data_IF_048190727732
#
_entry.id   IF_048190727732
#
_cell.length_a   1.000
_cell.length_b   1.000
_cell.length_c   1.000
_cell.angle_alpha   90.00
_cell.angle_beta   90.00
_cell.angle_gamma   90.00
#
_symmetry.space_group_name_H-M   'P 1'
#
loop_
_entity.id
_entity.type
_entity.pdbx_description
1 polymer ?
#
# COMPACT_ATOMS: atom_id res chain seq x y z
N UNK A 1 86.94 -41.62 -13.80
CA UNK A 1 85.62 -40.58 -13.23
C UNK A 1 84.73 -40.64 -14.42
N UNK A 2 83.45 -40.77 -13.87
CA UNK A 2 82.18 -39.94 -14.76
C UNK A 2 81.21 -41.11 -14.51
N UNK A 3 79.87 -41.19 -13.62
CA UNK A 3 79.32 -40.36 -13.19
C UNK A 3 78.06 -41.28 -13.52
N UNK A 4 77.20 -41.58 -13.01
CA UNK A 4 75.51 -42.31 -13.20
C UNK A 4 75.03 -40.48 -12.99
N UNK A 5 73.76 -40.61 -13.80
CA UNK A 5 72.91 -39.68 -13.17
C UNK A 5 71.88 -40.12 -12.28
N UNK A 6 72.08 -39.23 -11.37
CA UNK A 6 70.77 -38.49 -10.62
C UNK A 6 68.93 -39.00 -10.97
N UNK A 7 68.58 -39.54 -10.22
CA UNK A 7 66.87 -39.93 -10.41
C UNK A 7 66.07 -38.53 -9.98
N UNK A 8 65.34 -38.06 -10.46
CA UNK A 8 64.58 -36.79 -9.90
C UNK A 8 62.89 -37.59 -9.91
N UNK A 9 61.99 -37.78 -8.81
CA UNK A 9 60.67 -37.95 -9.12
C UNK A 9 60.00 -36.27 -9.55
N UNK A 10 58.82 -36.45 -10.05
CA UNK A 10 58.26 -35.64 -10.43
C UNK A 10 57.27 -35.34 -9.15
N UNK A 11 56.85 -34.40 -8.86
CA UNK A 11 55.76 -33.49 -7.27
C UNK A 11 55.43 -33.69 -8.17
N UNK A 12 53.85 -34.40 -8.12
CA UNK A 12 52.40 -34.13 -8.09
C UNK A 12 52.30 -32.89 -6.82
N UNK A 13 51.54 -32.11 -7.52
CA UNK A 13 50.96 -31.14 -6.14
C UNK A 13 50.36 -29.52 -6.40
N UNK A 14 50.08 -28.83 -7.93
CA UNK A 14 49.07 -27.91 -8.31
C UNK A 14 47.71 -27.97 -7.73
N UNK A 15 47.76 -27.13 -6.39
CA UNK A 15 46.51 -27.18 -5.57
C UNK A 15 45.73 -26.51 -6.31
N UNK A 16 44.05 -26.59 -6.67
CA UNK A 16 43.48 -25.67 -7.78
C UNK A 16 43.05 -25.21 -5.94
N UNK A 17 43.86 -23.88 -5.99
CA UNK A 17 43.39 -23.02 -4.81
C UNK A 17 42.01 -22.91 -5.18
N UNK A 18 40.64 -22.78 -4.67
CA UNK A 18 39.09 -22.59 -4.87
C UNK A 18 38.70 -20.91 -4.67
N UNK A 19 38.96 -20.32 -5.68
CA UNK A 19 38.82 -18.54 -5.75
C UNK A 19 36.65 -18.89 -4.87
N UNK A 20 37.40 -18.56 -3.61
CA UNK A 20 36.34 -18.30 -2.68
C UNK A 20 36.01 -16.89 -2.66
N UNK A 21 34.98 -16.60 -3.71
CA UNK A 21 34.43 -14.70 -3.80
C UNK A 21 34.04 -14.81 -2.27
N UNK A 22 34.70 -13.53 -1.97
CA UNK A 22 34.62 -13.26 -0.85
C UNK A 22 32.93 -12.68 -0.55
N UNK A 23 32.21 -13.69 0.44
CA UNK A 23 30.62 -13.25 0.95
C UNK A 23 30.60 -11.72 1.82
N UNK A 24 31.68 -11.58 2.15
CA UNK A 24 31.79 -10.28 2.58
C UNK A 24 32.09 -9.13 2.05
N UNK A 25 31.19 -8.05 1.93
CA UNK A 25 31.22 -6.82 1.74
C UNK A 25 32.14 -5.71 2.72
N UNK A 26 33.09 -4.98 2.02
CA UNK A 26 33.70 -3.68 2.71
C UNK A 26 32.72 -2.89 3.46
N UNK A 27 32.76 -2.06 4.35
CA UNK A 27 32.20 -0.88 4.68
C UNK A 27 31.60 -0.34 3.68
N UNK A 28 32.54 0.41 2.49
CA UNK A 28 33.04 0.99 1.75
C UNK A 28 31.69 0.66 0.45
N UNK A 29 31.91 -0.36 0.58
CA UNK A 29 30.74 -1.54 0.19
C UNK A 29 29.78 -1.37 -0.04
N UNK A 30 29.17 -1.78 1.46
CA UNK A 30 27.90 -1.51 2.36
C UNK A 30 27.16 0.01 2.30
N UNK A 31 28.38 0.83 2.34
CA UNK A 31 28.00 2.39 2.57
C UNK A 31 27.28 2.55 0.63
N UNK A 32 27.80 2.02 -0.83
CA UNK A 32 27.25 2.00 -1.55
C UNK A 32 25.51 1.45 -1.83
N UNK A 33 25.54 0.36 -1.28
CA UNK A 33 24.04 0.13 -1.06
C UNK A 33 22.86 0.47 -0.47
N UNK A 34 23.46 1.98 0.17
CA UNK A 34 22.46 2.53 0.95
C UNK A 34 21.63 1.95 2.07
N UNK A 35 20.84 2.15 3.00
CA UNK A 35 19.67 2.12 3.86
C UNK A 35 18.71 1.63 2.81
N UNK A 36 18.30 0.21 2.99
CA UNK A 36 16.79 -0.07 2.26
C UNK A 36 16.08 1.06 2.08
N UNK A 37 15.65 1.70 1.10
CA UNK A 37 14.83 3.15 0.69
C UNK A 37 13.18 1.91 -0.12
N UNK A 38 12.20 1.31 0.72
CA UNK A 38 11.44 0.87 0.20
C UNK A 38 10.04 1.37 -0.03
N UNK A 39 10.02 1.66 -1.34
CA UNK A 39 9.42 2.71 -1.92
C UNK A 39 7.56 2.01 -1.87
N UNK A 40 7.24 2.95 -0.79
CA UNK A 40 5.83 2.93 -0.12
C UNK A 40 4.53 3.59 -0.77
N UNK A 41 3.41 3.24 -1.00
CA UNK A 41 2.46 4.21 -1.62
C UNK A 41 1.39 4.25 -0.80
N UNK A 42 0.96 4.87 -0.80
CA UNK A 42 -0.67 5.49 0.11
C UNK A 42 -1.53 5.72 -0.99
N UNK A 43 -2.71 4.87 -1.26
CA UNK A 43 -3.29 5.27 -2.45
C UNK A 43 -5.07 5.25 -2.04
N UNK A 44 -5.42 6.50 -1.60
CA UNK A 44 -7.13 6.95 -1.29
C UNK A 44 -7.88 6.88 -2.16
N UNK A 45 -8.54 6.02 -2.04
CA UNK A 45 -10.28 5.58 -3.00
C UNK A 45 -11.23 5.98 -2.74
N UNK A 46 -11.51 7.07 -3.85
CA UNK A 46 -13.08 7.82 -3.66
C UNK A 46 -13.40 9.01 -2.74
N UNK A 47 -14.39 9.17 -2.20
CA UNK A 47 -14.23 10.57 -0.83
C UNK A 47 -14.04 9.98 0.20
N UNK A 48 -14.42 9.74 0.52
CA UNK A 48 -13.63 9.14 2.30
C UNK A 48 -11.83 8.78 2.47
N UNK A 49 -11.37 8.33 1.13
CA UNK A 49 -10.01 7.81 0.97
C UNK A 49 -9.38 8.94 0.63
N UNK A 50 -10.02 10.00 0.02
CA UNK A 50 -9.22 11.54 -0.59
C UNK A 50 -9.38 12.40 0.67
N UNK A 51 -10.20 12.19 1.60
CA UNK A 51 -10.54 12.85 2.63
C UNK A 51 -9.05 12.54 3.69
N UNK A 52 -8.87 11.36 3.89
CA UNK A 52 -7.54 10.60 4.39
C UNK A 52 -6.54 11.22 3.80
N UNK A 53 -6.73 11.02 2.74
CA UNK A 53 -5.15 12.01 1.88
C UNK A 53 -4.86 13.46 2.30
N UNK A 54 -5.72 13.91 2.48
CA UNK A 54 -6.06 15.64 3.04
C UNK A 54 -5.04 15.47 3.91
N UNK A 55 -6.02 14.34 5.01
CA UNK A 55 -5.45 14.15 6.67
C UNK A 55 -3.90 13.58 6.86
N UNK A 56 -3.41 12.75 5.99
CA UNK A 56 -2.32 11.96 5.41
C UNK A 56 -1.39 13.23 5.03
N UNK A 57 -1.21 13.99 4.45
CA UNK A 57 -1.11 14.83 3.75
C UNK A 57 -0.62 16.46 4.68
N UNK A 58 -1.75 16.69 5.69
CA UNK A 58 -1.74 17.53 6.80
C UNK A 58 -0.81 17.44 8.05
N UNK A 59 -0.81 15.85 8.33
CA UNK A 59 0.05 15.73 9.70
C UNK A 59 1.33 15.29 8.89
N UNK A 60 1.86 15.58 7.96
CA UNK A 60 3.32 14.81 7.26
C UNK A 60 3.39 13.59 7.74
N UNK A 61 3.13 12.90 6.42
CA UNK A 61 3.98 10.96 6.69
C UNK A 61 5.20 11.24 5.37
N UNK A 62 6.44 10.88 6.26
CA UNK A 62 7.57 10.38 5.51
C UNK A 62 7.81 9.59 4.81
N UNK A 63 8.70 9.15 3.66
CA UNK A 63 9.12 7.89 3.50
C UNK A 63 7.87 7.17 2.53
N UNK A 64 6.20 7.97 2.33
CA UNK A 64 5.37 7.61 1.48
C UNK A 64 4.75 8.78 0.09
N UNK A 65 4.23 8.03 -0.68
CA UNK A 65 4.13 8.66 -2.16
C UNK A 65 2.40 8.36 -1.95
N UNK A 66 1.99 9.56 -1.52
CA UNK A 66 0.48 9.97 -1.70
C UNK A 66 0.04 10.03 -2.75
N UNK A 67 -1.17 8.78 -3.26
CA UNK A 67 -1.66 9.14 -4.17
C UNK A 67 -3.61 8.93 -3.70
N UNK A 68 -3.63 10.30 -4.89
CA UNK A 68 -5.95 10.04 -4.65
C UNK A 68 -6.33 9.64 -5.91
N UNK A 69 -7.28 9.03 -5.72
CA UNK A 69 -8.03 8.03 -6.97
C UNK A 69 -9.71 8.39 -6.61
N UNK A 70 -9.86 8.98 -7.95
CA UNK A 70 -11.44 9.52 -7.66
C UNK A 70 -12.07 9.16 -9.06
N UNK A 71 -13.24 8.83 -9.22
CA UNK A 71 -14.02 9.52 -10.09
C UNK A 71 -14.98 10.97 -10.14
N UNK A 72 -14.51 11.33 -8.89
CA UNK A 72 -15.45 13.13 -9.34
C UNK A 72 -14.26 14.03 -9.21
N UNK A 73 -14.42 14.55 -10.00
CA UNK A 73 -13.40 15.73 -10.59
C UNK A 73 -12.97 16.76 -9.26
N UNK A 74 -14.24 17.60 -9.25
CA UNK A 74 -14.64 18.53 -8.51
C UNK A 74 -13.86 18.28 -6.45
N UNK A 75 -13.76 17.01 -6.21
CA UNK A 75 -13.32 16.47 -5.19
C UNK A 75 -12.03 16.02 -5.12
N UNK A 76 -11.94 15.63 -6.18
CA UNK A 76 -9.83 15.36 -6.93
C UNK A 76 -9.06 16.55 -6.59
N UNK A 77 -9.88 17.81 -7.05
CA UNK A 77 -9.25 18.91 -7.74
C UNK A 77 -9.09 19.65 -5.82
N UNK A 78 -9.84 19.57 -5.14
CA UNK A 78 -10.00 20.13 -3.65
C UNK A 78 -9.14 18.67 -2.76
N UNK A 79 -8.96 17.42 -3.32
CA UNK A 79 -7.85 17.06 -2.40
C UNK A 79 -6.17 17.03 -2.88
N UNK A 80 -5.21 16.98 -1.81
CA UNK A 80 -3.92 17.30 -1.51
C UNK A 80 -3.38 15.85 -1.39
N UNK A 81 -2.85 15.37 -1.92
CA UNK A 81 -2.06 14.48 -2.18
C UNK A 81 -0.54 14.53 -3.32
N UNK A 82 0.58 13.98 -3.56
CA UNK A 82 1.58 14.06 -4.60
C UNK A 82 0.95 13.49 -6.08
N UNK A 83 0.08 12.46 -6.09
CA UNK A 83 -0.64 12.20 -7.78
C UNK A 83 -2.18 11.90 -7.34
N UNK A 84 -2.55 12.53 -8.37
CA UNK A 84 -3.91 12.30 -8.52
C UNK A 84 -4.48 12.01 -9.70
N UNK A 85 -5.16 10.85 -9.63
CA UNK A 85 -6.13 10.19 -10.68
C UNK A 85 -7.79 10.50 -10.82
N UNK A 86 -8.17 11.10 -12.10
CA UNK A 86 -9.32 11.25 -12.61
C UNK A 86 -9.96 9.94 -13.34
N UNK A 87 -10.06 8.71 -12.74
CA UNK A 87 -10.29 7.36 -13.44
C UNK A 87 -12.11 7.23 -13.93
N UNK A 88 -12.34 7.12 -15.37
CA UNK A 88 -13.37 6.67 -15.74
C UNK A 88 -13.42 8.39 -16.20
N UNK A 89 -13.19 8.78 -16.65
CA UNK A 89 -13.71 10.36 -17.02
C UNK A 89 -14.36 10.23 -18.35
N UNK A 90 -14.55 9.49 -19.42
CA UNK A 90 -15.61 9.10 -20.25
C UNK A 90 -16.73 8.46 -19.88
N UNK A 91 -16.76 8.00 -18.85
CA UNK A 91 -17.78 6.99 -18.29
C UNK A 91 -18.73 8.23 -17.44
N UNK A 92 -18.15 8.55 -16.57
CA UNK A 92 -18.77 9.65 -15.72
C UNK A 92 -18.69 11.64 -15.79
N UNK A 93 -17.99 11.25 -16.92
CA UNK A 93 -17.79 12.98 -17.19
C UNK A 93 -17.23 13.79 -15.95
N UNK A 94 -16.74 13.30 -15.06
CA UNK A 94 -15.89 13.79 -13.47
C UNK A 94 -17.24 14.05 -12.94
N UNK A 95 -18.33 13.53 -12.85
CA UNK A 95 -19.40 13.73 -11.72
C UNK A 95 -19.37 12.37 -10.86
N UNK A 96 -18.89 11.50 -11.11
CA UNK A 96 -18.82 10.58 -9.79
C UNK A 96 -19.58 9.42 -9.93
N UNK A 97 -19.46 8.37 -9.47
CA UNK A 97 -20.44 6.98 -9.39
C UNK A 97 -21.67 7.28 -8.85
N UNK A 98 -21.95 8.03 -8.24
CA UNK A 98 -23.64 7.84 -7.70
C UNK A 98 -23.64 7.34 -6.68
N UNK A 99 -23.03 6.50 -6.15
CA UNK A 99 -23.11 5.64 -5.20
C UNK A 99 -23.56 4.42 -5.19
N UNK A 100 -22.92 3.74 -7.09
CA UNK A 100 -23.52 2.87 -7.58
C UNK A 100 -21.61 2.11 -7.55
N UNK A 101 -21.33 0.94 -6.72
CA UNK A 101 -19.95 0.43 -6.57
C UNK A 101 -20.07 -0.06 -8.38
N UNK A 102 -20.58 -0.86 -9.10
CA UNK A 102 -20.05 -1.46 -10.31
C UNK A 102 -20.01 -0.37 -11.26
N UNK A 103 -20.57 0.78 -11.47
CA UNK A 103 -20.19 2.17 -12.04
C UNK A 103 -18.37 2.44 -11.60
N UNK A 104 -18.36 2.81 -10.59
CA UNK A 104 -16.75 2.56 -9.97
C UNK A 104 -16.07 1.84 -10.14
N UNK A 105 -16.13 0.68 -9.91
CA UNK A 105 -15.45 -0.81 -10.77
C UNK A 105 -15.33 -0.41 -12.28
N UNK A 106 -16.30 -0.16 -13.21
CA UNK A 106 -16.05 -0.20 -14.41
C UNK A 106 -14.95 0.88 -14.98
N UNK A 107 -15.09 2.47 -14.08
CA UNK A 107 -14.31 3.53 -14.34
C UNK A 107 -12.71 3.16 -14.07
N UNK A 108 -12.34 2.40 -12.51
CA UNK A 108 -11.36 1.72 -12.26
C UNK A 108 -11.04 0.87 -13.39
N UNK A 109 -11.51 -0.05 -14.43
CA UNK A 109 -11.27 -0.97 -14.94
C UNK A 109 -11.01 -0.23 -16.31
N UNK A 110 -11.56 0.81 -16.56
CA UNK A 110 -11.06 1.29 -18.21
C UNK A 110 -9.88 1.92 -18.12
N UNK A 111 -9.51 2.37 -16.45
CA UNK A 111 -8.12 3.48 -16.37
C UNK A 111 -7.13 1.83 -15.96
N UNK A 112 -7.33 0.87 -15.89
CA UNK A 112 -6.15 -0.09 -15.51
C UNK A 112 -5.09 0.62 -15.66
N UNK A 113 -5.05 0.46 -17.05
CA UNK A 113 -3.18 0.63 -17.14
C UNK A 113 -2.29 2.36 -17.06
N UNK A 114 -3.53 2.88 -16.45
CA UNK A 114 -2.65 3.84 -15.34
C UNK A 114 -2.34 3.57 -13.85
N UNK A 115 -3.20 2.90 -13.39
CA UNK A 115 -3.35 2.29 -11.80
C UNK A 115 -2.01 1.41 -12.06
N UNK A 116 -2.18 0.80 -12.79
CA UNK A 116 -0.86 -0.63 -13.24
C UNK A 116 0.51 0.45 -12.72
N UNK A 117 0.71 1.63 -13.85
CA UNK A 117 1.53 2.69 -13.80
C UNK A 117 1.99 3.07 -12.53
N UNK A 118 1.04 3.61 -11.66
CA UNK A 118 1.47 4.31 -10.45
C UNK A 118 1.86 3.36 -9.51
N UNK A 119 1.19 2.09 -9.35
CA UNK A 119 1.81 0.95 -8.67
C UNK A 119 3.06 0.09 -8.89
N UNK A 120 3.17 -0.02 -10.12
CA UNK A 120 4.21 -0.40 -10.66
C UNK A 120 5.63 0.00 -10.06
N UNK A 121 6.32 -1.10 -9.82
CA UNK A 121 7.62 -1.05 -8.54
C UNK A 121 7.49 -0.53 -7.52
N UNK A 122 6.55 -0.59 -6.39
CA UNK A 122 5.96 -0.21 -5.28
C UNK A 122 6.71 -1.59 -5.14
N UNK A 123 6.81 -0.90 -3.62
CA UNK A 123 7.04 -3.01 -2.59
C UNK A 123 6.21 -3.08 -1.22
N UNK A 124 5.48 -2.08 -1.39
CA UNK A 124 4.19 -1.87 0.01
C UNK A 124 3.13 -0.81 -0.69
N UNK A 125 2.00 -1.27 -0.93
CA UNK A 125 0.65 -0.08 -1.38
C UNK A 125 0.00 -0.56 -0.22
N UNK A 126 -0.40 0.92 0.37
CA UNK A 126 -1.85 1.15 1.40
C UNK A 126 -3.24 1.34 0.65
N UNK A 127 -4.00 0.82 0.36
CA UNK A 127 -5.00 0.99 -0.14
C UNK A 127 -6.35 2.02 1.10
N UNK A 128 -6.96 2.77 0.94
CA UNK A 128 -7.78 3.30 1.96
C UNK A 128 -8.70 3.64 1.39
N UNK A 129 -9.92 2.86 1.61
CA UNK A 129 -11.48 3.85 1.22
C UNK A 129 -12.31 3.46 2.45
N UNK A 130 -13.31 4.32 1.99
CA UNK A 130 -14.64 3.97 3.00
C UNK A 130 -15.54 3.81 2.34
N UNK A 131 -15.56 2.47 2.63
CA UNK A 131 -16.66 1.65 1.94
C UNK A 131 -17.88 1.93 1.81
N UNK A 132 -19.42 0.97 0.95
CA UNK A 132 -20.71 1.82 1.35
C UNK A 132 -21.25 2.47 -0.07
N UNK A 133 -20.01 3.47 -0.28
CA UNK A 133 -20.34 4.42 -1.86
C UNK A 133 -20.12 3.57 -2.90
N UNK A 134 -20.00 4.74 -3.75
CA UNK A 134 -19.64 4.11 -4.86
C UNK A 134 -18.15 4.09 -5.70
N UNK A 135 -17.54 4.88 -5.51
CA UNK A 135 -16.18 4.87 -6.29
C UNK A 135 -15.55 4.33 -5.33
N UNK A 136 -15.13 4.19 -3.81
CA UNK A 136 -14.33 3.36 -3.09
C UNK A 136 -14.37 2.29 -3.00
N UNK A 137 -15.78 1.84 -2.46
CA UNK A 137 -16.17 0.20 -2.87
C UNK A 137 -15.69 -0.21 -4.29
N UNK A 138 -15.73 0.83 -5.49
CA UNK A 138 -15.70 0.03 -6.91
C UNK A 138 -14.13 -0.08 -7.31
N UNK A 139 -13.61 1.01 -6.56
CA UNK A 139 -12.45 1.12 -7.10
C UNK A 139 -10.74 0.29 -5.87
N UNK A 140 -10.94 0.50 -5.06
CA UNK A 140 -10.02 -0.05 -3.80
C UNK A 140 -9.78 -1.77 -4.57
N UNK A 141 -10.81 -2.47 -4.75
CA UNK A 141 -10.29 -3.94 -4.99
C UNK A 141 -9.56 -3.98 -6.54
N UNK A 142 -9.56 -3.28 -7.37
CA UNK A 142 -8.71 -2.93 -8.52
C UNK A 142 -7.49 -2.39 -8.39
N UNK A 143 -7.69 -1.31 -7.37
CA UNK A 143 -6.26 -0.93 -7.09
C UNK A 143 -5.35 -1.70 -6.83
N UNK A 144 -6.15 -2.67 -5.59
CA UNK A 144 -5.29 -3.22 -4.28
C UNK A 144 -4.32 -4.81 -5.40
N UNK A 145 -6.03 -5.15 -6.56
CA UNK A 145 -5.27 -6.10 -7.77
C UNK A 145 -4.48 -5.87 -8.35
N UNK A 146 -4.11 -4.79 -8.96
CA UNK A 146 -3.18 -4.41 -9.57
C UNK A 146 -2.15 -4.55 -8.73
N UNK A 147 -1.88 -3.65 -8.22
CA UNK A 147 -0.55 -3.34 -6.76
C UNK A 147 0.11 -4.76 -6.13
N UNK A 148 -1.05 -5.62 -6.22
CA UNK A 148 0.05 -7.44 -5.70
C UNK A 148 0.10 -8.16 -7.11
N UNK A 149 -0.64 -7.86 -8.22
CA UNK A 149 -0.04 -8.13 -9.46
C UNK A 149 1.33 -7.62 -9.73
N UNK A 150 1.53 -6.29 -9.32
CA UNK A 150 3.14 -5.95 -9.90
C UNK A 150 3.55 -6.30 -8.62
N UNK A 151 3.37 -6.88 -7.62
CA UNK A 151 4.49 -7.79 -6.80
C UNK A 151 4.58 -6.58 -5.35
N UNK A 152 4.00 -5.51 -5.42
CA UNK A 152 3.62 -4.82 -3.79
C UNK A 152 2.74 -5.58 -2.64
N UNK A 153 3.29 -5.88 -1.43
CA UNK A 153 2.69 -6.14 -0.73
C UNK A 153 1.49 -5.42 -0.07
N UNK A 154 0.38 -5.55 0.01
CA UNK A 154 -1.17 -5.05 -0.24
C UNK A 154 -1.90 -4.74 1.12
N UNK A 155 -1.67 -4.03 1.83
CA UNK A 155 -2.57 -3.58 2.87
C UNK A 155 -3.82 -2.68 2.52
N UNK A 156 -4.78 -3.17 3.30
CA UNK A 156 -6.07 -1.86 2.70
C UNK A 156 -6.59 -1.64 4.13
N UNK A 157 -6.93 -0.73 4.18
CA UNK A 157 -7.63 -0.42 5.38
C UNK A 157 -8.71 1.08 5.01
N UNK A 158 -9.75 -0.12 5.39
CA UNK A 158 -11.26 0.60 4.98
C UNK A 158 -12.35 0.61 5.91
N UNK A 159 -13.04 1.21 6.27
CA UNK A 159 -13.91 1.95 7.10
C UNK A 159 -15.40 1.03 6.46
N UNK A 160 -16.15 0.71 7.11
CA UNK A 160 -18.08 0.54 7.29
C UNK A 160 -18.56 1.77 7.92
N UNK A 161 -19.62 1.95 6.68
CA UNK A 161 -20.53 3.02 6.80
C UNK A 161 -21.58 3.05 8.53
N UNK A 162 -21.08 4.43 8.95
CA UNK A 162 -22.63 4.19 10.11
C UNK A 162 -23.90 3.82 10.49
N UNK A 163 -24.62 3.13 10.38
CA UNK A 163 -25.38 2.44 11.00
C UNK A 163 -26.63 3.55 10.43
N UNK A 164 -26.67 4.67 10.45
CA UNK A 164 -27.32 6.29 10.09
C UNK A 164 -27.51 6.66 8.86
N UNK A 165 -26.21 6.43 8.12
CA UNK A 165 -26.22 6.34 6.30
C UNK A 165 -26.66 5.63 5.24
N UNK A 166 -28.05 4.91 5.72
CA UNK A 166 -28.78 4.08 5.13
C UNK A 166 -28.32 2.67 4.83
N UNK A 167 -29.11 1.49 5.12
CA UNK A 167 -29.07 0.20 4.97
C UNK A 167 -28.23 -0.26 3.76
N UNK A 168 -28.73 0.31 2.80
CA UNK A 168 -27.81 -0.44 1.18
C UNK A 168 -26.67 0.38 1.44
N UNK A 169 -25.92 1.43 2.19
CA UNK A 169 -24.54 1.53 2.20
C UNK A 169 -23.75 0.28 3.06
N UNK A 170 -24.43 -0.35 4.12
CA UNK A 170 -23.65 -1.45 4.53
C UNK A 170 -24.03 -2.90 3.46
N UNK A 171 -24.96 -2.89 2.69
CA UNK A 171 -24.63 -3.99 1.89
C UNK A 171 -23.58 -3.86 1.12
N UNK A 172 -23.41 -2.86 0.35
CA UNK A 172 -22.59 -2.34 -0.84
C UNK A 172 -21.30 -2.43 -0.35
N UNK A 173 -21.09 -2.10 1.14
CA UNK A 173 -19.48 -2.08 1.65
C UNK A 173 -18.83 -3.63 2.51
N UNK A 174 -20.41 -4.42 2.88
CA UNK A 174 -20.27 -5.73 2.68
C UNK A 174 -19.72 -6.75 1.77
N UNK A 175 -20.20 -6.26 0.43
CA UNK A 175 -20.18 -6.89 -0.82
C UNK A 175 -18.19 -6.38 -1.28
N UNK A 176 -18.10 -4.97 -1.14
CA UNK A 176 -16.96 -4.40 -1.38
C UNK A 176 -15.71 -5.25 -0.26
N UNK A 177 -16.07 -5.14 0.39
CA UNK A 177 -14.89 -5.63 1.74
C UNK A 177 -14.62 -6.94 1.18
N UNK A 178 -15.39 -8.09 1.08
CA UNK A 178 -15.25 -9.24 0.40
C UNK A 178 -14.44 -9.26 -0.62
N UNK A 179 -14.36 -8.29 -1.66
CA UNK A 179 -13.96 -8.37 -3.03
C UNK A 179 -12.28 -7.41 -2.83
N UNK A 180 -12.08 -6.63 -1.53
CA UNK A 180 -10.76 -6.37 -1.15
C UNK A 180 -10.06 -7.16 -0.40
N UNK A 181 -10.58 -8.00 0.19
CA UNK A 181 -9.93 -9.35 1.25
C UNK A 181 -9.77 -10.67 -0.06
N UNK A 182 -10.38 -10.41 -1.25
CA UNK A 182 -9.80 -11.00 -2.37
C UNK A 182 -8.43 -10.64 -2.66
N UNK A 183 -8.81 -9.40 -3.20
CA UNK A 183 -7.44 -8.61 -3.80
C UNK A 183 -6.07 -8.27 -2.61
N UNK A 184 -6.13 -7.94 -1.36
CA UNK A 184 -4.87 -7.45 -0.69
C UNK A 184 -4.42 -8.73 -0.02
N UNK A 185 -3.30 -8.42 0.68
CA UNK A 185 -2.16 -9.24 1.04
C UNK A 185 -3.06 -9.06 3.12
N UNK A 186 -3.46 -7.98 3.47
CA UNK A 186 -3.73 -8.04 4.59
C UNK A 186 -5.01 -6.63 4.60
N UNK A 187 -5.98 -7.23 5.42
CA UNK A 187 -7.30 -5.98 5.80
C UNK A 187 -7.43 -5.81 6.71
N UNK A 188 -7.39 -4.11 7.07
CA UNK A 188 -7.43 -3.48 8.32
C UNK A 188 -8.98 -2.71 8.39
N UNK A 189 -10.61 -3.64 8.68
CA UNK A 189 -11.46 -2.64 8.66
C UNK A 189 -12.04 -1.80 10.23
N UNK A 190 -11.82 -0.74 9.97
CA UNK A 190 -12.67 0.25 11.08
C UNK A 190 -13.50 0.66 10.44
N UNK A 191 -14.38 -0.30 11.86
CA UNK A 191 -16.18 -0.43 12.13
C UNK A 191 -16.42 1.28 12.88
N UNK A 192 -17.22 2.20 11.67
CA UNK A 192 -17.71 3.43 12.06
C UNK A 192 -18.49 3.46 13.35
N UNK A 193 -19.58 2.21 13.04
CA UNK A 193 -20.28 2.02 14.50
C UNK A 193 -19.51 1.74 15.98
N UNK A 194 -18.52 1.50 15.91
CA UNK A 194 -17.82 1.10 16.91
C UNK A 194 -17.39 3.03 17.82
N UNK A 195 -17.27 3.68 16.59
CA UNK A 195 -17.24 5.49 17.02
C UNK A 195 -18.16 5.70 18.29
N UNK A 196 -19.41 5.44 17.69
CA UNK A 196 -20.63 5.96 18.17
C UNK A 196 -20.59 5.63 20.13
N UNK A 197 -20.62 3.94 20.23
CA UNK A 197 -19.94 4.33 21.77
C UNK A 197 -18.98 4.89 22.15
N UNK A 198 -18.37 5.67 21.79
CA UNK A 198 -17.60 6.79 22.81
C UNK A 198 -18.19 8.02 22.72
N UNK A 199 -18.50 8.31 21.21
CA UNK A 199 -18.83 9.69 21.27
C UNK A 199 -20.55 9.79 20.76
N UNK A 200 -21.79 9.20 21.69
CA UNK A 200 -22.98 9.38 20.54
C UNK A 200 -23.24 10.27 19.99
N UNK A 201 -22.99 11.41 21.05
CA UNK A 201 -24.13 12.83 20.12
C UNK A 201 -23.34 13.63 19.17
N UNK A 202 -21.82 13.17 18.68
CA UNK A 202 -20.91 13.66 17.68
C UNK A 202 -21.64 14.39 16.57
N UNK A 203 -22.02 15.23 15.62
CA UNK A 203 -22.29 15.17 14.42
C UNK A 203 -21.67 14.52 13.44
N UNK A 204 -22.07 13.97 12.74
CA UNK A 204 -21.68 13.16 11.36
C UNK A 204 -20.56 13.27 10.52
N UNK A 205 -20.88 14.37 10.26
CA UNK A 205 -19.14 14.88 9.71
C UNK A 205 -18.09 15.11 10.51
N UNK A 206 -17.84 15.62 11.60
CA UNK A 206 -16.83 15.36 12.74
C UNK A 206 -16.29 13.92 12.84
N UNK A 207 -17.23 12.88 13.19
CA UNK A 207 -17.21 11.65 13.50
C UNK A 207 -16.91 11.29 12.05
N UNK A 208 -16.83 11.29 10.42
CA UNK A 208 -16.01 10.94 9.74
C UNK A 208 -14.54 11.23 9.50
N UNK A 209 -14.89 13.01 10.11
CA UNK A 209 -13.18 13.48 10.41
C UNK A 209 -12.58 12.55 11.61
N UNK A 210 -12.77 12.20 12.41
CA UNK A 210 -12.02 11.55 13.55
C UNK A 210 -11.70 10.12 13.01
N UNK A 211 -12.76 9.30 12.33
CA UNK A 211 -12.03 8.22 11.59
C UNK A 211 -11.23 8.65 10.53
N UNK A 212 -11.16 9.36 9.93
CA UNK A 212 -10.05 9.74 8.71
C UNK A 212 -8.88 9.99 9.29
N UNK A 213 -9.13 10.76 10.55
CA UNK A 213 -7.85 11.35 11.40
C UNK A 213 -6.62 9.91 11.86
N UNK A 214 -8.41 8.96 12.44
CA UNK A 214 -7.44 7.36 12.86
C UNK A 214 -6.73 6.61 11.96
N UNK A 215 -7.41 6.78 10.38
CA UNK A 215 -6.58 6.20 9.25
C UNK A 215 -5.33 6.42 9.10
N UNK A 216 -5.45 7.90 9.18
CA UNK A 216 -3.77 8.71 8.78
C UNK A 216 -3.12 8.22 9.83
N UNK A 217 -3.17 8.06 11.22
CA UNK A 217 -2.44 7.95 12.09
C UNK A 217 -2.05 6.30 12.01
N UNK A 218 -3.16 5.84 11.58
CA UNK A 218 -2.18 4.41 11.62
C UNK A 218 -1.45 4.28 10.29
N UNK A 219 -1.89 4.74 9.20
CA UNK A 219 -0.91 4.92 8.03
C UNK A 219 0.61 5.63 8.40
N UNK A 220 0.74 6.35 8.99
CA UNK A 220 1.61 6.94 9.47
C UNK A 220 2.46 6.50 10.43
N UNK A 221 1.45 5.98 11.31
CA UNK A 221 2.99 4.69 12.33
C UNK A 221 3.28 3.23 11.91
N UNK A 222 2.30 3.04 10.57
CA UNK A 222 3.28 1.81 10.11
C UNK A 222 4.13 2.38 9.07
N UNK A 223 4.09 3.67 8.22
CA UNK A 223 4.97 3.79 7.12
C UNK A 223 6.43 4.45 8.09
N UNK A 224 6.35 5.29 9.27
CA UNK A 224 7.33 5.72 9.70
C UNK A 224 8.34 4.61 10.39
N UNK A 225 7.14 3.50 11.05
CA UNK A 225 8.54 2.29 11.63
C UNK A 225 8.95 1.74 10.80
N UNK A 226 8.65 1.81 8.99
CA UNK A 226 9.51 0.99 8.16
C UNK A 226 10.33 2.15 7.68
N UNK A 227 10.49 2.96 7.42
CA UNK A 227 11.15 4.48 6.84
C UNK A 227 11.97 4.78 7.61
N UNK A 228 11.96 4.83 9.23
CA UNK A 228 12.48 5.94 9.69
C UNK A 228 13.13 4.77 10.86
N UNK A 229 15.03 5.28 11.25
CA UNK A 229 15.96 4.18 11.93
C UNK A 229 15.11 4.28 12.98
N UNK A 230 14.95 3.20 13.83
CA UNK A 230 14.39 2.66 15.44
C UNK A 230 15.86 1.96 16.17
N UNK A 231 15.71 2.14 17.20
CA UNK A 231 16.36 1.61 18.10
C UNK A 231 16.17 0.42 18.13
N UNK A 232 15.41 -0.16 17.96
CA UNK A 232 14.74 -1.68 17.43
C UNK A 232 14.39 -1.77 15.84
N UNK A 233 15.60 -2.02 14.80
CA UNK A 233 14.93 -1.89 13.84
C UNK A 233 13.90 -3.55 13.04
N UNK A 234 12.38 -3.23 12.80
CA UNK A 234 11.76 -3.90 11.93
C UNK A 234 12.77 -4.38 10.89
N UNK A 235 12.94 -5.15 10.09
CA UNK A 235 13.14 -5.63 8.62
C UNK A 235 11.45 -5.55 8.23
N UNK A 236 11.78 -5.05 6.87
CA UNK A 236 10.67 -4.80 5.84
C UNK A 236 10.33 -6.79 5.52
N UNK A 237 11.06 -7.56 5.45
CA UNK A 237 10.83 -8.99 5.66
C UNK A 237 9.84 -9.72 6.40
N UNK A 238 10.19 -9.06 7.46
CA UNK A 238 9.37 -9.52 9.22
C UNK A 238 7.82 -8.99 9.03
N UNK A 239 7.31 -7.45 8.58
CA UNK A 239 6.64 -7.17 8.31
C UNK A 239 6.01 -7.79 7.37
N UNK A 240 6.97 -7.82 6.24
CA UNK A 240 5.52 -9.05 5.15
C UNK A 240 5.50 -10.33 4.75
N UNK A 241 6.11 -10.78 6.28
CA UNK A 241 5.65 -12.06 6.88
C UNK A 241 4.58 -12.11 7.75
N UNK A 242 4.57 -11.38 8.44
CA UNK A 242 3.08 -10.92 9.21
C UNK A 242 1.81 -10.75 8.71
N UNK A 243 1.93 -9.91 7.50
CA UNK A 243 0.88 -9.16 6.77
C UNK A 243 0.73 -10.20 5.69
N UNK A 244 0.89 -11.06 5.22
CA UNK A 244 1.01 -12.05 3.96
C UNK A 244 0.42 -12.98 4.82
N UNK A 245 -0.02 -12.93 6.17
CA UNK A 245 -0.84 -14.16 6.55
C UNK A 245 -1.51 -13.48 7.66
N UNK A 246 -1.65 -12.49 7.96
CA UNK A 246 -2.53 -11.42 8.66
C UNK A 246 -3.98 -11.33 8.17
N UNK A 247 -4.60 -12.32 8.02
CA UNK A 247 -5.92 -12.64 7.94
C UNK A 247 -6.41 -12.07 9.82
N UNK A 248 -7.04 -11.13 10.06
CA UNK A 248 -7.71 -10.87 11.11
C UNK A 248 -9.70 -10.22 10.63
#
# INVERSE_FOLDING_TARGET
MAEVPSSSIPQEGASRASSRVPTALTDRELESFGPPDPRILVCGCGGSGNNTMNRITHIGVEGAITVAINTDKQHLDNTRAMQKLLVGRHITRGLGAGGDPVMGRRCAEAGRDVITKIVDGADLVFVTAGLGGGTGTGIAPIVAEEAKRSGALVVAVVTTPFTVERRQRMERALEGLDQVRKAADAVLVLDNNRLLHFVPNLPLDEAFSIMDQLIAEIVKGVVETITLPSLINLDFADVRSIMKGGGV
#
